data_IF_823909234652
#
_entry.id   IF_823909234652
#
_cell.length_a   1.000
_cell.length_b   1.000
_cell.length_c   1.000
_cell.angle_alpha   90.00
_cell.angle_beta   90.00
_cell.angle_gamma   90.00
#
_symmetry.space_group_name_H-M   'P 1'
#
loop_
_entity.id
_entity.type
_entity.pdbx_description
1 polymer ?
#
# COMPACT_ATOMS: atom_id res chain seq x y z
N UNK A 1 9.02 -6.88 82.15
CA UNK A 1 8.67 -5.13 81.74
C UNK A 1 8.94 -5.38 80.24
N UNK A 2 8.27 -5.22 79.23
CA UNK A 2 8.07 -4.66 78.29
C UNK A 2 8.92 -5.25 77.22
N UNK A 3 8.67 -5.90 76.52
CA UNK A 3 8.91 -6.62 75.12
C UNK A 3 8.53 -5.71 74.28
N UNK A 4 9.36 -4.67 73.14
CA UNK A 4 9.32 -3.52 72.15
C UNK A 4 9.23 -4.45 71.02
N UNK A 5 7.77 -4.81 70.16
CA UNK A 5 7.60 -4.40 68.88
C UNK A 5 7.97 -3.36 67.90
N UNK A 6 8.51 -3.77 66.94
CA UNK A 6 8.92 -2.81 66.29
C UNK A 6 7.71 -2.86 64.90
N UNK A 7 7.17 -2.19 64.78
CA UNK A 7 5.96 -2.48 63.47
C UNK A 7 6.24 -1.36 62.07
N UNK A 8 7.07 -2.74 61.26
CA UNK A 8 7.60 -1.49 59.95
C UNK A 8 6.28 -1.17 59.44
N UNK A 9 5.94 -0.27 59.07
CA UNK A 9 5.25 0.42 58.41
C UNK A 9 5.49 0.16 56.91
N UNK A 10 5.31 -0.69 56.17
CA UNK A 10 5.80 -0.30 54.46
C UNK A 10 4.41 0.49 53.93
N UNK A 11 5.43 1.56 53.63
CA UNK A 11 4.76 2.21 52.55
C UNK A 11 4.52 1.79 50.95
N UNK A 12 3.54 0.86 50.85
CA UNK A 12 3.00 0.49 49.12
C UNK A 12 3.10 1.50 48.89
N UNK A 13 3.69 2.00 47.96
CA UNK A 13 3.45 3.64 47.06
C UNK A 13 3.08 2.19 45.62
N UNK A 14 1.62 2.70 45.76
CA UNK A 14 0.86 2.28 44.47
C UNK A 14 1.25 3.35 43.36
N UNK A 15 2.27 3.55 42.63
CA UNK A 15 1.99 4.37 41.52
C UNK A 15 1.11 3.76 40.49
N UNK A 16 -0.21 4.55 40.21
CA UNK A 16 -1.20 4.85 39.69
C UNK A 16 -0.10 4.92 38.68
N UNK A 17 -0.78 3.85 37.43
CA UNK A 17 -0.60 4.17 36.01
C UNK A 17 -1.23 4.92 35.38
N UNK A 18 -0.95 6.09 35.33
CA UNK A 18 -2.10 7.38 34.96
C UNK A 18 -2.48 6.74 33.93
N UNK A 19 -3.73 6.51 33.68
CA UNK A 19 -4.17 6.32 32.13
C UNK A 19 -3.74 7.55 31.35
N UNK A 20 -3.19 6.96 29.88
CA UNK A 20 -3.59 7.54 28.83
C UNK A 20 -4.99 7.87 28.00
N UNK A 21 -5.88 7.47 28.98
CA UNK A 21 -7.23 6.98 28.81
C UNK A 21 -8.29 8.33 28.07
N UNK A 22 -7.40 9.73 28.04
CA UNK A 22 -8.10 10.71 27.66
C UNK A 22 -7.75 11.80 26.58
N UNK A 23 -6.60 11.36 25.67
CA UNK A 23 -6.18 12.20 24.92
C UNK A 23 -6.13 12.13 23.38
N UNK A 24 -6.84 11.01 23.06
CA UNK A 24 -7.08 10.77 21.52
C UNK A 24 -7.99 9.72 21.52
N UNK A 25 -8.67 9.93 20.50
CA UNK A 25 -9.63 9.59 19.70
C UNK A 25 -9.24 8.41 18.40
N UNK A 26 -10.05 7.52 18.63
CA UNK A 26 -9.70 6.85 17.20
C UNK A 26 -10.95 6.99 16.12
N UNK A 27 -10.56 7.50 14.99
CA UNK A 27 -11.27 7.53 13.63
C UNK A 27 -10.96 6.79 12.59
N UNK A 28 -12.60 5.77 11.93
CA UNK A 28 -12.16 5.16 10.88
C UNK A 28 -13.28 5.18 9.83
N UNK A 29 -12.92 4.75 8.35
CA UNK A 29 -13.37 4.58 7.41
C UNK A 29 -13.38 3.20 6.25
N UNK A 30 -14.16 3.02 5.92
CA UNK A 30 -13.95 1.69 5.20
C UNK A 30 -14.71 2.10 4.16
N UNK A 31 -14.46 1.57 2.98
CA UNK A 31 -14.88 2.19 1.43
C UNK A 31 -13.88 1.14 0.52
N UNK A 32 -14.42 0.94 -0.39
CA UNK A 32 -14.00 1.01 -1.88
C UNK A 32 -13.30 2.24 -2.63
N UNK A 33 -12.07 1.64 -3.13
CA UNK A 33 -10.60 2.68 -3.21
C UNK A 33 -10.05 1.67 -4.75
N UNK A 34 -9.16 1.74 -5.30
CA UNK A 34 -8.64 1.20 -6.53
C UNK A 34 -9.51 -0.35 -6.84
N UNK A 35 -10.54 -0.76 -7.12
CA UNK A 35 -11.11 -1.65 -7.11
C UNK A 35 -11.43 -2.40 -5.96
N UNK A 36 -10.71 -1.91 -5.00
CA UNK A 36 -10.31 -3.21 -3.82
C UNK A 36 -10.66 -2.31 -2.10
N UNK A 37 -11.18 -2.92 -1.08
CA UNK A 37 -11.73 -2.58 0.36
C UNK A 37 -10.29 -2.21 0.97
N UNK A 38 -10.45 -1.02 1.04
CA UNK A 38 -9.41 0.22 2.17
C UNK A 38 -10.39 0.33 3.74
N UNK A 39 -9.56 -0.24 4.61
CA UNK A 39 -9.80 0.35 6.07
C UNK A 39 -8.75 1.26 6.25
N UNK A 40 -8.76 2.55 6.55
CA UNK A 40 -8.47 3.65 7.04
C UNK A 40 -8.58 4.10 8.36
N UNK A 41 -7.79 4.00 9.32
CA UNK A 41 -7.85 4.89 10.98
C UNK A 41 -6.54 5.70 10.90
N UNK A 42 -6.91 6.69 11.67
CA UNK A 42 -6.36 7.76 12.60
C UNK A 42 -6.66 7.46 13.92
N UNK A 43 -5.45 7.99 14.74
CA UNK A 43 -5.74 8.52 15.96
C UNK A 43 -5.05 9.71 16.47
N UNK A 44 -6.44 10.63 17.05
CA UNK A 44 -6.29 11.94 16.45
C UNK A 44 -7.25 12.88 18.08
N UNK A 45 -6.41 13.71 18.60
CA UNK A 45 -7.08 14.45 19.70
C UNK A 45 -8.33 15.17 19.41
N UNK A 46 -9.12 15.31 18.64
CA UNK A 46 -10.02 15.74 18.33
C UNK A 46 -10.81 14.57 17.21
N UNK A 47 -12.16 14.52 17.00
CA UNK A 47 -12.81 13.17 16.26
C UNK A 47 -12.90 14.41 14.80
N UNK A 48 -13.64 15.69 14.84
CA UNK A 48 -13.99 16.36 13.49
C UNK A 48 -12.53 16.26 12.61
N UNK A 49 -11.34 16.44 13.26
CA UNK A 49 -9.59 16.32 12.38
C UNK A 49 -10.09 15.26 11.82
N UNK A 50 -10.08 14.38 13.10
CA UNK A 50 -10.25 12.40 12.06
C UNK A 50 -10.62 12.53 10.98
N UNK A 51 -11.88 13.16 11.19
CA UNK A 51 -12.70 13.02 9.61
C UNK A 51 -12.14 13.77 8.52
N UNK A 52 -11.84 15.15 8.92
CA UNK A 52 -10.87 15.43 7.53
C UNK A 52 -9.94 14.65 7.45
N UNK A 53 -8.96 14.48 8.09
CA UNK A 53 -7.75 13.84 7.88
C UNK A 53 -7.86 12.47 6.95
N UNK A 54 -9.20 11.99 7.49
CA UNK A 54 -9.38 10.51 6.31
C UNK A 54 -9.94 11.29 5.28
N UNK A 55 -10.57 12.03 4.86
CA UNK A 55 -11.29 12.88 3.66
C UNK A 55 -9.78 13.09 2.55
N UNK A 56 -8.99 13.82 3.51
CA UNK A 56 -7.37 13.85 2.57
C UNK A 56 -6.86 12.72 2.01
N UNK A 57 -6.98 11.77 3.28
CA UNK A 57 -6.31 10.79 2.39
C UNK A 57 -6.95 9.49 1.65
N UNK A 58 -8.19 10.00 1.43
CA UNK A 58 -8.96 9.12 0.39
C UNK A 58 -8.66 9.85 -0.87
N UNK A 59 -8.50 11.45 -0.73
CA UNK A 59 -8.42 12.14 -2.14
C UNK A 59 -7.17 11.72 -2.08
N UNK A 60 -5.96 11.36 -1.80
CA UNK A 60 -4.62 11.28 -2.04
C UNK A 60 -4.28 9.84 -2.46
N UNK A 61 -5.34 8.56 -2.26
CA UNK A 61 -5.37 7.50 -2.55
C UNK A 61 -6.29 7.47 -3.78
N UNK A 62 -7.25 8.39 -4.38
CA UNK A 62 -7.97 8.84 -5.46
C UNK A 62 -6.81 9.52 -6.89
N UNK A 63 -5.89 10.28 -5.68
CA UNK A 63 -4.74 11.13 -7.04
C UNK A 63 -3.49 9.81 -7.31
N UNK A 64 -3.77 8.82 -6.83
CA UNK A 64 -2.56 8.05 -6.83
C UNK A 64 -3.41 6.90 -7.51
N UNK A 65 -4.67 6.63 -7.24
CA UNK A 65 -5.09 5.61 -8.69
C UNK A 65 -4.86 6.33 -10.08
N UNK A 66 -4.99 7.54 -10.11
CA UNK A 66 -5.38 8.05 -11.74
C UNK A 66 -3.67 8.53 -12.17
N UNK A 67 -2.57 8.65 -11.31
CA UNK A 67 -1.15 8.85 -11.76
C UNK A 67 -1.34 7.54 -12.03
N UNK A 68 -1.58 6.13 -11.64
CA UNK A 68 -0.74 4.66 -12.10
C UNK A 68 -1.79 4.14 -12.61
N UNK A 69 -3.34 4.07 -13.13
CA UNK A 69 -4.05 3.48 -13.52
C UNK A 69 -4.08 2.89 -14.88
N UNK A 70 -3.73 2.28 -15.05
CA UNK A 70 -3.53 1.35 -16.58
C UNK A 70 -4.80 1.12 -17.36
N UNK A 71 -6.12 1.60 -16.54
CA UNK A 71 -7.31 1.30 -17.24
C UNK A 71 -7.99 3.17 -17.69
N UNK A 72 -7.57 3.44 -16.87
CA UNK A 72 -8.03 5.30 -16.97
C UNK A 72 -7.22 5.64 -18.49
N UNK A 73 -8.04 6.10 -19.20
CA UNK A 73 -7.24 6.58 -20.74
C UNK A 73 -6.56 7.83 -20.33
N UNK A 74 -6.86 8.59 -19.25
CA UNK A 74 -6.82 9.98 -19.12
C UNK A 74 -4.96 9.76 -18.58
N UNK A 75 -4.84 8.49 -17.72
CA UNK A 75 -3.38 8.79 -17.24
C UNK A 75 -2.41 8.18 -18.10
N UNK A 76 -0.96 9.10 -17.24
CA UNK A 76 -0.20 8.61 -17.93
C UNK A 76 0.37 7.63 -18.25
N UNK A 77 0.35 6.59 -17.07
CA UNK A 77 0.53 5.26 -17.09
C UNK A 77 0.08 4.35 -18.66
N UNK A 78 -1.15 4.94 -18.74
CA UNK A 78 -1.92 4.42 -20.01
C UNK A 78 -1.26 5.32 -21.24
N UNK A 79 -1.07 6.32 -21.63
CA UNK A 79 -0.17 7.32 -22.41
C UNK A 79 1.06 6.23 -22.81
N UNK A 80 2.08 5.96 -21.73
CA UNK A 80 3.24 5.41 -22.18
C UNK A 80 2.57 4.16 -22.99
N UNK A 81 1.80 3.25 -22.16
CA UNK A 81 1.19 1.58 -22.90
C UNK A 81 0.70 2.04 -24.62
N UNK A 82 0.05 3.18 -24.60
CA UNK A 82 -0.44 3.42 -26.56
C UNK A 82 0.87 3.84 -26.91
N UNK A 83 2.23 4.47 -26.48
CA UNK A 83 2.64 4.42 -27.15
C UNK A 83 3.96 3.62 -27.08
N UNK A 84 4.10 2.42 -26.76
CA UNK A 84 4.47 1.51 -26.80
C UNK A 84 5.28 0.78 -28.08
N UNK A 85 6.76 0.61 -28.03
CA UNK A 85 7.17 0.72 -29.77
C UNK A 85 7.43 1.65 -30.66
N UNK A 86 6.58 2.84 -30.01
CA UNK A 86 6.04 4.04 -31.08
C UNK A 86 7.44 5.57 -30.88
N UNK A 87 7.20 5.81 -29.37
CA UNK A 87 8.39 7.19 -29.06
C UNK A 87 8.29 6.94 -27.61
N UNK A 88 8.72 7.71 -26.87
CA UNK A 88 9.44 8.00 -25.70
C UNK A 88 8.09 9.02 -25.22
N UNK A 89 7.57 8.72 -23.72
CA UNK A 89 6.51 9.30 -23.07
C UNK A 89 7.07 10.58 -22.34
N UNK A 90 6.49 11.69 -21.53
CA UNK A 90 7.27 12.94 -20.96
C UNK A 90 6.03 12.59 -19.53
N UNK A 91 6.51 12.18 -18.63
CA UNK A 91 6.26 11.86 -17.25
C UNK A 91 6.16 12.37 -15.82
N UNK A 92 5.15 12.85 -14.99
CA UNK A 92 5.54 13.42 -14.06
C UNK A 92 6.59 12.42 -13.25
N UNK A 93 7.54 13.32 -12.29
CA UNK A 93 8.68 13.16 -11.61
C UNK A 93 8.55 11.83 -10.65
N UNK A 94 7.08 12.25 -9.88
CA UNK A 94 6.41 10.28 -9.28
C UNK A 94 6.18 9.44 -10.10
N UNK A 95 5.76 8.95 -10.83
CA UNK A 95 5.70 8.09 -11.62
C UNK A 95 6.99 7.69 -12.26
N UNK A 96 7.54 8.77 -12.95
CA UNK A 96 9.02 7.99 -13.23
C UNK A 96 10.06 7.43 -12.26
N UNK A 97 10.14 7.95 -10.90
CA UNK A 97 10.16 7.41 -9.58
C UNK A 97 10.58 6.22 -9.46
N UNK A 98 8.36 5.88 -9.32
CA UNK A 98 7.70 4.52 -9.11
C UNK A 98 8.09 3.11 -10.36
N UNK A 99 8.21 4.25 -11.63
CA UNK A 99 8.65 3.03 -12.75
C UNK A 99 10.34 2.28 -12.34
N UNK A 100 11.03 3.34 -11.85
CA UNK A 100 12.55 3.03 -11.44
C UNK A 100 12.70 2.38 -10.23
N UNK A 101 11.80 2.53 -9.24
CA UNK A 101 11.47 1.65 -8.26
C UNK A 101 11.06 0.07 -8.35
N UNK A 102 10.03 -0.02 -9.65
CA UNK A 102 9.75 -1.11 -10.08
C UNK A 102 10.84 -2.02 -10.57
N UNK A 103 11.47 -0.99 -11.83
CA UNK A 103 12.74 -1.90 -12.20
C UNK A 103 13.73 -2.28 -11.40
N UNK A 104 14.07 -1.85 -10.09
CA UNK A 104 14.77 -2.32 -9.51
C UNK A 104 14.34 -3.08 -8.87
N UNK A 105 13.29 -3.59 -8.23
CA UNK A 105 12.65 -4.80 -7.61
C UNK A 105 12.37 -5.60 -8.26
N UNK A 106 12.22 -5.57 -10.09
CA UNK A 106 12.57 -6.46 -10.86
C UNK A 106 14.18 -7.30 -10.98
N UNK A 107 15.15 -6.47 -10.66
CA UNK A 107 16.08 -6.85 -10.44
C UNK A 107 16.67 -7.80 -9.48
N UNK A 108 16.38 -7.27 -8.50
CA UNK A 108 16.87 -7.73 -6.54
C UNK A 108 16.12 -9.48 -7.19
N UNK A 109 14.51 -9.05 -7.74
CA UNK A 109 14.17 -10.45 -8.02
C UNK A 109 14.19 -11.38 -8.85
N UNK A 110 15.73 -10.89 -9.77
CA UNK A 110 15.22 -11.43 -11.20
C UNK A 110 14.30 -11.81 -12.01
N UNK A 111 13.43 -10.73 -11.98
CA UNK A 111 12.26 -10.69 -12.77
C UNK A 111 10.97 -10.93 -12.57
N UNK A 112 11.14 -11.72 -10.71
CA UNK A 112 9.84 -12.59 -10.23
C UNK A 112 9.23 -11.85 -10.10
N UNK A 113 9.25 -10.14 -9.53
CA UNK A 113 8.73 -9.30 -9.58
C UNK A 113 8.38 -8.46 -11.16
N UNK A 114 7.91 -8.05 -12.12
CA UNK A 114 7.93 -7.23 -13.43
C UNK A 114 6.49 -6.90 -13.33
N UNK A 115 6.33 -5.24 -13.55
CA UNK A 115 5.37 -4.40 -14.01
C UNK A 115 4.96 -4.63 -15.45
N UNK A 116 5.83 -5.21 -16.52
CA UNK A 116 5.40 -5.24 -18.31
C UNK A 116 4.74 -6.49 -17.49
N UNK A 117 4.41 -7.69 -16.74
CA UNK A 117 3.55 -8.48 -16.39
C UNK A 117 1.77 -7.86 -17.08
N UNK A 118 1.49 -6.68 -17.53
CA UNK A 118 0.39 -5.68 -17.69
C UNK A 118 0.24 -6.42 -19.21
N UNK A 119 0.98 -6.79 -19.69
CA UNK A 119 1.00 -7.10 -21.25
C UNK A 119 0.46 -8.54 -21.37
N UNK A 120 0.25 -9.67 -20.37
CA UNK A 120 -0.59 -10.50 -20.56
C UNK A 120 -1.87 -9.94 -20.32
N UNK A 121 -2.65 -8.68 -19.82
CA UNK A 121 -4.17 -8.39 -19.81
C UNK A 121 -4.82 -8.89 -21.09
N UNK A 122 -5.86 -9.25 -21.19
CA UNK A 122 -6.88 -10.21 -22.01
C UNK A 122 -6.45 -11.61 -22.32
N UNK A 123 -5.20 -11.76 -22.14
CA UNK A 123 -4.92 -13.54 -22.07
C UNK A 123 -5.35 -14.27 -21.38
N UNK A 124 -5.82 -13.77 -19.97
CA UNK A 124 -6.37 -14.55 -18.63
C UNK A 124 -7.32 -13.96 -18.67
N UNK A 125 -9.07 -14.14 -18.17
CA UNK A 125 -9.57 -13.38 -17.58
C UNK A 125 -10.37 -14.34 -16.50
N UNK A 126 -10.59 -13.27 -15.54
CA UNK A 126 -10.84 -14.02 -13.97
C UNK A 126 -12.00 -13.33 -13.56
N UNK A 127 -13.15 -12.44 -14.73
CA UNK A 127 -14.02 -12.29 -14.80
C UNK A 127 -15.61 -13.34 -14.49
N UNK A 128 -15.05 -14.44 -14.81
CA UNK A 128 -15.72 -15.32 -15.09
C UNK A 128 -16.11 -16.13 -16.62
N UNK A 129 -15.75 -14.60 -17.43
CA UNK A 129 -15.99 -14.77 -19.02
C UNK A 129 -15.37 -16.10 -19.84
N UNK A 130 -14.30 -16.66 -19.45
CA UNK A 130 -13.20 -17.55 -19.97
C UNK A 130 -14.10 -18.94 -20.33
N UNK A 131 -14.22 -19.29 -21.05
CA UNK A 131 -14.91 -20.26 -21.68
C UNK A 131 -14.04 -21.14 -22.36
N UNK A 132 -12.59 -20.68 -22.63
CA UNK A 132 -11.55 -22.31 -22.86
C UNK A 132 -10.07 -21.58 -22.27
N UNK A 133 -9.33 -22.46 -22.08
CA UNK A 133 -8.09 -22.05 -21.79
C UNK A 133 -7.24 -21.07 -23.36
N UNK A 134 -6.27 -19.97 -22.75
CA UNK A 134 -6.02 -19.64 -23.98
C UNK A 134 -4.62 -20.35 -25.09
N UNK A 135 -4.34 -20.30 -26.28
CA UNK A 135 -3.63 -21.17 -26.91
C UNK A 135 -2.22 -20.81 -26.16
N UNK A 136 -1.40 -21.95 -26.57
CA UNK A 136 0.11 -21.73 -26.36
C UNK A 136 0.45 -20.20 -27.41
N UNK A 137 0.29 -20.43 -28.53
CA UNK A 137 0.76 -19.30 -29.20
C UNK A 137 -0.01 -18.00 -28.65
N UNK A 138 -0.62 -17.67 -27.92
CA UNK A 138 -1.45 -16.32 -27.69
C UNK A 138 -0.92 -16.25 -26.40
N UNK A 139 -0.26 -17.28 -25.50
CA UNK A 139 0.96 -17.21 -24.28
C UNK A 139 2.07 -16.47 -24.66
N UNK A 140 2.41 -17.12 -25.74
CA UNK A 140 3.93 -16.88 -25.94
C UNK A 140 3.96 -15.47 -26.62
N UNK A 141 2.85 -14.87 -28.00
CA UNK A 141 3.31 -13.30 -28.33
C UNK A 141 2.57 -13.23 -26.88
N UNK A 142 2.08 -12.77 -25.94
CA UNK A 142 1.89 -12.01 -24.72
C UNK A 142 3.42 -12.30 -24.30
N UNK A 143 4.11 -13.11 -23.72
CA UNK A 143 5.05 -13.24 -22.59
C UNK A 143 6.32 -12.96 -23.57
N UNK A 144 6.40 -12.96 -25.07
CA UNK A 144 7.42 -11.99 -25.64
C UNK A 144 7.56 -10.35 -25.53
N UNK A 145 6.32 -9.99 -24.79
CA UNK A 145 6.16 -8.58 -24.71
C UNK A 145 6.39 -8.42 -23.23
N UNK A 146 7.04 -9.26 -22.55
CA UNK A 146 7.27 -9.25 -21.14
C UNK A 146 8.37 -9.07 -21.12
N UNK A 147 9.18 -8.42 -20.31
CA UNK A 147 10.57 -7.87 -19.49
C UNK A 147 10.70 -6.68 -19.06
N UNK A 148 11.07 -6.54 -17.98
CA UNK A 148 11.59 -4.75 -17.51
C UNK A 148 12.62 -4.13 -17.96
N UNK A 149 13.52 -5.16 -18.71
CA UNK A 149 14.69 -4.70 -19.16
C UNK A 149 14.53 -3.96 -20.33
N UNK A 150 13.56 -3.88 -20.84
CA UNK A 150 12.75 -3.50 -22.47
C UNK A 150 12.20 -2.22 -21.66
N UNK A 151 12.24 -1.60 -20.87
CA UNK A 151 12.01 -0.44 -20.41
C UNK A 151 13.50 0.53 -20.69
N UNK A 152 12.89 1.57 -21.31
CA UNK A 152 13.89 2.84 -21.12
C UNK A 152 13.81 3.76 -20.31
N UNK A 153 14.92 4.33 -19.89
CA UNK A 153 14.08 5.65 -18.55
C UNK A 153 15.42 6.51 -19.08
N UNK A 154 14.78 7.72 -19.86
CA UNK A 154 15.69 9.04 -19.72
C UNK A 154 15.31 10.17 -18.48
N UNK A 155 16.56 9.84 -17.32
CA UNK A 155 16.51 10.88 -16.27
C UNK A 155 16.52 12.03 -16.40
N UNK A 156 16.69 12.66 -17.87
CA UNK A 156 17.21 14.19 -17.80
C UNK A 156 16.10 14.66 -17.98
N UNK A 157 15.24 14.13 -18.89
CA UNK A 157 13.68 14.53 -19.74
C UNK A 157 12.79 13.93 -18.80
N UNK A 158 12.86 13.44 -18.09
CA UNK A 158 11.98 12.35 -17.33
C UNK A 158 10.94 11.57 -18.16
N UNK A 159 11.36 10.91 -19.10
CA UNK A 159 10.83 10.40 -19.88
C UNK A 159 11.00 8.92 -19.98
N UNK A 160 9.66 7.68 -20.24
CA UNK A 160 9.94 6.44 -20.47
C UNK A 160 9.28 5.86 -21.85
N UNK A 161 10.23 4.87 -22.23
CA UNK A 161 9.51 4.47 -23.48
C UNK A 161 9.70 2.81 -23.18
N UNK A 162 8.75 2.37 -23.77
CA UNK A 162 8.20 0.78 -23.53
C UNK A 162 8.84 0.53 -25.07
N UNK A 163 9.93 -0.56 -25.58
CA UNK A 163 10.87 -0.48 -26.20
C UNK A 163 10.10 -1.56 -27.67
N UNK A 164 8.84 -2.29 -27.40
CA UNK A 164 8.18 -2.98 -28.27
C UNK A 164 7.06 -3.12 -28.14
N UNK A 165 6.71 -2.48 -29.34
CA UNK A 165 4.80 -2.60 -29.61
C UNK A 165 3.98 -4.08 -28.77
N UNK A 166 2.93 -2.99 -28.53
CA UNK A 166 2.25 -3.96 -27.64
C UNK A 166 2.63 -4.26 -26.44
N UNK A 167 3.63 -3.94 -25.70
CA UNK A 167 4.31 -3.78 -24.12
C UNK A 167 3.04 -3.17 -23.76
N UNK A 168 3.09 -3.27 -22.27
CA UNK A 168 2.23 -2.58 -21.48
C UNK A 168 2.54 -2.65 -19.93
N UNK A 169 3.01 -1.62 -19.34
CA UNK A 169 3.08 -1.41 -17.80
C UNK A 169 2.07 -1.37 -17.00
N UNK A 170 1.78 -1.99 -15.61
CA UNK A 170 0.82 -1.86 -14.64
C UNK A 170 1.38 -2.11 -13.45
N UNK A 171 0.75 -1.23 -12.45
CA UNK A 171 1.24 -1.38 -11.05
C UNK A 171 0.26 -2.17 -10.07
N UNK A 172 -0.07 -3.46 -10.57
CA UNK A 172 -1.17 -4.13 -9.72
C UNK A 172 -0.25 -5.01 -8.44
N UNK A 173 0.51 -5.23 -8.68
CA UNK A 173 1.49 -5.51 -7.45
C UNK A 173 2.35 -4.73 -6.01
N UNK A 174 2.27 -3.24 -6.80
CA UNK A 174 3.12 -2.62 -6.17
C UNK A 174 1.86 -1.02 -5.55
N UNK A 175 1.26 -1.00 -6.47
CA UNK A 175 0.00 0.57 -6.45
C UNK A 175 -0.81 0.35 -5.62
N UNK A 176 -1.35 -0.63 -4.28
CA UNK A 176 -1.65 -0.37 -3.55
C UNK A 176 -1.28 -0.46 -1.86
N UNK A 177 -0.26 -1.21 -1.87
CA UNK A 177 1.12 -0.70 -1.03
C UNK A 177 1.70 0.91 -1.19
N UNK A 178 1.83 1.41 -2.62
CA UNK A 178 2.29 2.75 -2.79
C UNK A 178 1.54 3.72 -2.25
N UNK A 179 -0.25 3.42 -2.74
CA UNK A 179 -1.08 4.37 -1.88
C UNK A 179 -1.30 4.55 -0.66
N UNK A 180 -1.01 3.39 0.28
CA UNK A 180 -0.92 3.12 1.39
C UNK A 180 0.65 3.80 2.31
N UNK A 181 1.50 3.56 1.47
CA UNK A 181 2.27 4.32 2.14
C UNK A 181 2.32 5.93 1.69
N UNK A 182 1.96 6.62 0.54
CA UNK A 182 1.70 8.16 0.39
C UNK A 182 1.21 8.52 1.40
N UNK A 183 -0.27 7.63 1.56
CA UNK A 183 -1.44 8.29 2.69
C UNK A 183 -0.59 8.17 4.03
N UNK A 184 0.53 7.40 4.23
CA UNK A 184 1.32 7.32 5.64
C UNK A 184 1.64 8.57 5.60
N UNK A 185 2.44 9.15 5.02
CA UNK A 185 3.63 10.30 4.66
C UNK A 185 2.65 11.42 4.47
N UNK A 186 1.44 11.62 3.78
CA UNK A 186 0.86 12.69 4.53
C UNK A 186 -0.28 12.81 5.44
N UNK A 187 0.03 12.17 6.01
CA UNK A 187 -0.91 12.09 7.43
C UNK A 187 0.17 12.46 8.58
N UNK A 188 1.55 12.03 8.61
CA UNK A 188 2.69 12.26 9.18
C UNK A 188 3.31 13.56 9.27
N UNK A 189 3.03 13.97 7.85
CA UNK A 189 3.04 15.58 7.60
C UNK A 189 2.44 15.98 8.22
N UNK A 190 1.57 16.12 8.23
CA UNK A 190 0.17 16.55 9.11
C UNK A 190 -0.19 16.73 10.56
N UNK A 191 1.42 16.03 11.22
CA UNK A 191 1.32 15.63 12.52
C UNK A 191 0.13 14.40 13.09
N UNK A 192 -0.35 13.69 12.08
CA UNK A 192 -1.19 13.25 12.51
C UNK A 192 -0.73 11.94 13.67
N UNK A 193 -0.89 11.78 15.03
CA UNK A 193 0.20 11.08 15.86
C UNK A 193 0.36 9.69 15.45
N UNK A 194 -0.84 8.96 14.90
CA UNK A 194 -0.87 7.79 14.86
C UNK A 194 -2.13 7.01 13.69
N UNK A 195 -1.89 6.01 13.22
CA UNK A 195 -3.08 5.52 12.38
C UNK A 195 -2.61 3.89 11.80
N UNK A 196 -3.46 3.81 11.01
CA UNK A 196 -2.93 2.16 10.06
C UNK A 196 -4.03 2.28 8.56
N UNK A 197 -3.27 2.07 7.69
CA UNK A 197 -4.31 2.08 6.60
C UNK A 197 -3.72 0.52 6.60
N UNK A 198 -5.01 0.09 5.82
CA UNK A 198 -5.16 -1.06 5.23
C UNK A 198 -6.02 -1.32 3.64
N UNK A 199 -4.90 -1.66 2.51
CA UNK A 199 -5.24 -2.06 1.39
C UNK A 199 -5.61 -3.20 1.01
N UNK A 200 -6.49 -3.58 1.34
CA UNK A 200 -6.63 -4.87 1.15
C UNK A 200 -6.01 -6.13 1.26
N UNK A 201 -5.48 -5.93 2.74
CA UNK A 201 -4.07 -6.93 2.78
C UNK A 201 -2.47 -5.82 3.19
N UNK A 202 -2.72 -5.55 1.96
CA UNK A 202 -1.28 -4.48 2.26
C UNK A 202 -1.33 -3.13 3.13
N UNK A 203 -0.32 -3.35 4.32
CA UNK A 203 -1.05 -2.58 5.22
C UNK A 203 0.37 -2.02 5.80
N UNK A 204 -0.06 -0.23 6.61
CA UNK A 204 0.65 0.66 6.82
C UNK A 204 1.01 0.83 8.05
N UNK A 205 1.32 1.01 9.03
CA UNK A 205 1.07 1.27 10.44
C UNK A 205 2.17 2.60 10.66
N UNK A 206 1.55 3.63 11.69
CA UNK A 206 2.97 4.57 12.12
C UNK A 206 1.80 4.79 13.73
N UNK A 207 3.01 5.19 14.69
CA UNK A 207 2.54 5.52 16.12
C UNK A 207 1.60 4.30 17.02
N UNK A 208 1.02 4.53 17.86
CA UNK A 208 0.45 3.12 18.39
C UNK A 208 -1.35 3.47 18.61
N UNK A 209 -2.39 2.58 19.17
CA UNK A 209 -3.82 3.08 19.07
C UNK A 209 -3.60 3.73 20.52
N UNK A 210 -4.65 4.49 20.35
CA UNK A 210 -5.37 5.56 21.66
C UNK A 210 -5.31 5.12 22.69
N UNK A 211 -5.50 3.85 23.20
CA UNK A 211 -4.92 2.39 24.41
C UNK A 211 -3.46 2.53 24.45
N UNK A 212 -2.56 3.52 23.36
CA UNK A 212 -0.95 2.67 23.76
C UNK A 212 -0.39 1.76 23.14
N UNK A 213 -1.40 0.88 22.93
CA UNK A 213 -0.66 -0.54 22.52
C UNK A 213 -0.51 -0.29 20.83
N UNK A 214 0.39 -1.53 20.63
CA UNK A 214 0.55 -1.91 18.94
C UNK A 214 -0.78 -2.40 18.50
N UNK A 215 -0.10 -2.31 17.22
CA UNK A 215 -1.28 -2.72 16.46
C UNK A 215 -0.99 -3.97 15.72
N UNK A 216 -2.26 -4.81 16.41
CA UNK A 216 -1.89 -5.90 15.99
C UNK A 216 -2.49 -6.84 14.32
N UNK A 217 -2.23 -7.33 13.82
CA UNK A 217 -2.62 -7.54 12.61
C UNK A 217 -2.44 -9.31 12.28
N UNK A 218 -4.05 -9.87 11.72
CA UNK A 218 -3.61 -11.32 11.56
C UNK A 218 -3.25 -11.67 10.60
N UNK A 219 -2.53 -12.22 10.70
CA UNK A 219 -2.20 -13.17 8.91
C UNK A 219 -3.14 -14.11 8.90
N UNK A 220 -4.10 -14.14 7.73
CA UNK A 220 -5.04 -15.06 7.54
C UNK A 220 -4.54 -16.59 7.16
N UNK A 221 -5.29 -17.94 7.40
CA UNK A 221 -4.57 -18.81 6.69
C UNK A 221 -4.58 -19.14 5.62
N UNK A 222 -4.31 -19.07 4.67
CA UNK A 222 -4.33 -18.98 3.06
C UNK A 222 -5.59 -20.12 2.99
N UNK A 223 -5.83 -21.30 3.41
CA UNK A 223 -6.17 -22.55 3.28
C UNK A 223 -7.47 -22.71 3.84
N UNK A 224 -8.07 -22.11 5.00
CA UNK A 224 -9.40 -21.91 5.91
C UNK A 224 -9.13 -20.47 6.18
N UNK A 225 -10.58 -20.39 5.27
CA UNK A 225 -10.92 -18.76 5.36
C UNK A 225 -11.92 -18.03 6.44
N UNK A 226 -11.15 -17.35 6.83
CA UNK A 226 -11.79 -16.74 8.73
C UNK A 226 -10.77 -17.33 9.64
N UNK A 227 -9.79 -18.06 9.84
CA UNK A 227 -8.88 -18.54 10.39
C UNK A 227 -7.66 -17.55 10.40
N UNK A 228 -6.99 -16.92 11.27
CA UNK A 228 -5.96 -16.30 11.94
C UNK A 228 -4.65 -17.34 12.07
N UNK A 229 -4.04 -17.23 11.42
CA UNK A 229 -2.88 -18.05 11.22
C UNK A 229 -1.73 -17.94 11.99
N UNK A 230 -1.46 -16.59 12.30
CA UNK A 230 -0.37 -15.81 13.20
C UNK A 230 -0.84 -14.36 13.20
N UNK A 231 -0.32 -13.92 14.44
CA UNK A 231 -0.73 -12.03 15.11
C UNK A 231 0.65 -11.41 14.49
N UNK A 232 0.81 -10.61 13.94
CA UNK A 232 1.96 -9.64 14.14
C UNK A 232 1.49 -8.03 14.79
N UNK A 233 2.28 -7.78 15.57
CA UNK A 233 2.55 -6.74 16.32
C UNK A 233 3.34 -5.82 15.92
N UNK A 234 2.82 -4.61 15.16
CA UNK A 234 3.01 -3.56 14.53
C UNK A 234 3.64 -2.24 14.95
N UNK A 235 4.48 -1.06 14.89
CA UNK A 235 4.73 -0.08 15.44
C UNK A 235 5.60 0.22 14.19
N UNK A 236 5.44 1.25 13.32
CA UNK A 236 6.03 1.97 11.99
C UNK A 236 6.06 1.11 11.34
N UNK A 237 5.41 -0.12 10.94
CA UNK A 237 5.79 -1.40 10.11
C UNK A 237 4.62 -1.32 8.83
N UNK A 238 5.89 -1.43 7.64
CA UNK A 238 4.58 -2.45 6.79
C UNK A 238 4.42 -3.79 6.49
N UNK A 239 3.06 -4.57 6.56
CA UNK A 239 3.26 -6.19 6.28
C UNK A 239 2.30 -6.33 4.89
#
# INVERSE_FOLDING_TARGET
>A
MKSLVVLFFGILTMTSVCGQAGKYVTVKRSLKLMDSSFDLTVVVNNEDIGYINLEEAIAEVRRIERLISSWDPASETSEINRNAGVKPVKVSLELFKLIERSIQISEITNGAFDITIAAMDGVWKFDGSMSAFPTPEQISSAVSKVGYKKIALDKVENTVFLKEKGMKIGFGAIGKGYAADKVKELLVSKQVPAGMINASGDITTWGTKATGEKWLIGVDHPRSNGKIFTWLPLIESSV
#
